data_IF_951311524415
#
_entry.id   IF_951311524415
#
_cell.length_a   1.000
_cell.length_b   1.000
_cell.length_c   1.000
_cell.angle_alpha   90.00
_cell.angle_beta   90.00
_cell.angle_gamma   90.00
#
_symmetry.space_group_name_H-M   'P 1'
#
loop_
_entity.id
_entity.type
_entity.pdbx_description
1 polymer ?
#
# COMPACT_ATOMS: atom_id res chain seq x y z
N UNK A 1 -20.50 15.53 -1.41
CA UNK A 1 -19.52 14.72 -1.85
C UNK A 1 -17.99 15.58 -1.43
N UNK A 2 -16.92 14.39 -1.25
CA UNK A 2 -15.48 14.88 -0.53
C UNK A 2 -14.64 14.62 -1.67
N UNK A 3 -13.51 15.70 -1.26
CA UNK A 3 -12.31 15.01 -2.56
C UNK A 3 -11.54 14.27 -1.55
N UNK A 4 -11.16 13.04 -1.70
CA UNK A 4 -10.21 12.21 -0.96
C UNK A 4 -9.00 12.17 -1.60
N UNK A 5 -7.96 12.11 -0.84
CA UNK A 5 -6.13 11.71 -1.19
C UNK A 5 -5.73 10.17 -0.91
N UNK A 6 -5.36 10.14 -1.64
CA UNK A 6 -4.58 8.69 -1.68
C UNK A 6 -3.27 8.86 -1.69
N UNK A 7 -2.10 8.43 -0.78
CA UNK A 7 -0.75 8.66 -0.71
C UNK A 7 -0.30 6.74 -1.11
N UNK A 8 0.43 6.68 -1.61
CA UNK A 8 1.19 4.93 -1.80
C UNK A 8 2.29 4.96 -2.69
N UNK A 9 3.27 4.28 -1.72
CA UNK A 9 4.88 4.29 -2.04
C UNK A 9 4.31 3.18 -2.98
N UNK A 10 5.16 3.07 -4.51
CA UNK A 10 5.09 2.34 -5.71
C UNK A 10 6.22 2.31 -6.08
N UNK A 11 6.29 1.30 -6.64
CA UNK A 11 7.74 1.39 -7.51
C UNK A 11 8.08 2.81 -8.79
N UNK A 12 9.10 3.01 -8.78
CA UNK A 12 9.74 4.03 -9.35
C UNK A 12 9.09 3.79 -11.08
N UNK A 13 9.34 2.25 -11.52
CA UNK A 13 9.66 2.57 -12.79
C UNK A 13 8.24 2.15 -13.39
N UNK A 14 7.13 2.23 -12.64
CA UNK A 14 5.73 2.21 -12.98
C UNK A 14 5.14 3.16 -14.03
N UNK A 15 4.46 2.66 -14.94
CA UNK A 15 3.79 3.72 -15.77
C UNK A 15 2.37 4.36 -15.10
N UNK A 16 2.37 5.58 -15.50
CA UNK A 16 1.04 6.28 -14.83
C UNK A 16 -0.27 5.03 -14.70
N UNK A 17 -0.61 4.24 -15.73
CA UNK A 17 -1.60 3.52 -15.94
C UNK A 17 -1.87 2.62 -14.57
N UNK A 18 -0.44 1.83 -14.50
CA UNK A 18 -0.16 1.06 -13.64
C UNK A 18 -0.60 1.46 -12.55
N UNK A 19 -0.19 2.63 -11.90
CA UNK A 19 0.08 3.50 -11.20
C UNK A 19 -0.93 3.60 -10.53
N UNK A 20 -2.35 4.34 -11.65
CA UNK A 20 -3.74 4.15 -11.32
C UNK A 20 -4.54 2.93 -11.38
N UNK A 21 -4.24 2.21 -11.90
CA UNK A 21 -5.12 0.86 -11.50
C UNK A 21 -4.65 0.25 -9.98
N UNK A 22 -3.11 0.08 -9.65
CA UNK A 22 -3.04 -0.12 -8.16
C UNK A 22 -4.12 0.97 -7.11
N UNK A 23 -3.69 2.44 -7.21
CA UNK A 23 -4.35 3.09 -6.36
C UNK A 23 -6.20 2.61 -6.67
N UNK A 24 -6.61 2.14 -7.59
CA UNK A 24 -8.09 2.38 -7.63
C UNK A 24 -8.28 0.60 -6.85
N UNK A 25 -7.32 -0.07 -7.12
CA UNK A 25 -7.72 -1.52 -6.34
C UNK A 25 -7.27 -1.40 -4.69
N UNK A 26 -6.47 -0.44 -4.07
CA UNK A 26 -5.98 0.36 -2.63
C UNK A 26 -7.31 0.54 -2.02
N UNK A 27 -8.13 1.83 -3.07
CA UNK A 27 -9.33 2.01 -2.71
C UNK A 27 -10.83 0.87 -2.43
N UNK A 28 -10.47 0.01 -2.85
CA UNK A 28 -11.78 -0.98 -3.39
C UNK A 28 -11.24 -1.78 -2.25
N UNK A 29 -10.05 -2.14 -2.05
CA UNK A 29 -9.29 -2.71 -0.32
C UNK A 29 -9.70 -2.02 0.70
N UNK A 30 -9.98 -1.16 0.84
CA UNK A 30 -10.07 0.35 1.80
C UNK A 30 -11.86 0.20 1.98
N UNK A 31 -12.67 -0.62 1.26
CA UNK A 31 -14.21 -0.02 1.27
C UNK A 31 -14.40 1.22 0.45
N UNK A 32 -13.50 1.47 -0.16
CA UNK A 32 -14.39 2.60 -1.17
C UNK A 32 -14.72 2.36 -2.48
N UNK A 33 -15.66 2.11 -2.83
CA UNK A 33 -15.99 1.44 -4.25
C UNK A 33 -16.65 2.13 -5.24
N UNK A 34 -17.35 3.65 -4.75
CA UNK A 34 -18.34 4.65 -5.75
C UNK A 34 -17.31 5.74 -5.65
N UNK A 35 -15.98 5.63 -5.56
CA UNK A 35 -15.22 6.83 -6.29
C UNK A 35 -15.40 7.13 -7.67
N UNK A 36 -14.90 8.46 -7.76
CA UNK A 36 -14.78 8.91 -9.15
C UNK A 36 -13.63 10.04 -9.43
N UNK A 37 -13.01 9.94 -10.84
CA UNK A 37 -12.01 11.05 -11.17
C UNK A 37 -10.97 10.70 -10.12
N UNK A 38 -10.56 9.49 -10.22
CA UNK A 38 -9.24 9.24 -9.95
C UNK A 38 -7.99 9.80 -10.89
N UNK A 39 -7.04 10.51 -9.87
CA UNK A 39 -6.50 11.14 -10.57
C UNK A 39 -4.76 11.19 -10.13
N UNK A 40 -3.56 10.88 -10.51
CA UNK A 40 -2.48 11.27 -10.31
C UNK A 40 -2.18 12.60 -10.28
N UNK A 41 -1.99 13.08 -9.09
CA UNK A 41 -1.45 14.62 -9.12
C UNK A 41 0.04 14.75 -9.31
N UNK A 42 0.89 13.32 -8.14
CA UNK A 42 2.52 14.71 -8.34
C UNK A 42 3.02 12.67 -7.90
N UNK A 43 4.08 13.07 -7.67
CA UNK A 43 5.15 11.65 -7.27
C UNK A 43 6.48 12.38 -6.52
N UNK A 44 6.33 12.20 -5.43
CA UNK A 44 7.97 12.67 -4.61
C UNK A 44 9.03 12.03 -4.24
N UNK A 45 10.31 11.83 -4.34
CA UNK A 45 11.20 10.97 -4.03
C UNK A 45 10.93 10.36 -2.42
N UNK A 46 11.65 9.19 -2.55
CA UNK A 46 12.14 8.63 -0.96
C UNK A 46 13.04 8.43 -0.80
N UNK A 47 13.82 7.84 0.30
CA UNK A 47 15.04 7.84 0.71
C UNK A 47 15.52 6.30 -0.14
N UNK A 48 14.73 5.85 -0.95
CA UNK A 48 15.21 5.17 -1.71
C UNK A 48 14.97 5.67 -3.26
N UNK A 49 15.85 5.30 -4.53
CA UNK A 49 15.55 5.18 -6.00
C UNK A 49 14.78 4.16 -6.28
N UNK A 50 14.31 3.27 -5.89
CA UNK A 50 13.33 1.86 -6.21
C UNK A 50 11.93 2.06 -6.11
N UNK A 51 11.51 3.10 -5.38
CA UNK A 51 9.96 3.95 -4.58
C UNK A 51 9.67 5.04 -4.73
N UNK A 52 8.64 5.42 -5.40
CA UNK A 52 8.36 7.04 -5.49
C UNK A 52 6.71 6.75 -4.42
N UNK A 53 7.06 8.38 -3.76
CA UNK A 53 5.54 8.34 -3.36
C UNK A 53 4.79 9.00 -4.25
N UNK A 54 3.92 8.25 -4.64
CA UNK A 54 2.64 8.45 -5.33
C UNK A 54 1.52 9.15 -4.58
N UNK A 55 0.95 10.55 -5.54
CA UNK A 55 -0.39 11.20 -4.39
C UNK A 55 -1.36 11.20 -5.91
N UNK A 56 -2.51 10.57 -5.40
CA UNK A 56 -3.79 10.39 -6.12
C UNK A 56 -4.72 11.24 -5.31
N UNK A 57 -5.61 11.56 -6.26
CA UNK A 57 -7.41 12.69 -5.65
C UNK A 57 -8.39 11.57 -6.48
N UNK A 58 -9.27 11.65 -5.51
CA UNK A 58 -10.49 10.99 -5.76
C UNK A 58 -11.76 11.82 -5.59
N UNK A 59 -13.18 11.25 -6.23
CA UNK A 59 -14.28 11.66 -5.25
C UNK A 59 -14.92 11.09 -4.87
N UNK A 60 -15.49 10.87 -3.58
CA UNK A 60 -16.22 9.69 -2.93
C UNK A 60 -17.32 10.64 -2.34
N UNK A 61 -18.66 9.97 -3.02
CA UNK A 61 -19.94 10.86 -2.21
C UNK A 61 -20.14 11.23 -0.86
N UNK A 62 -19.69 9.37 -0.01
CA UNK A 62 -19.70 9.25 0.82
C UNK A 62 -18.84 9.71 2.10
N UNK A 63 -17.70 10.31 1.84
CA UNK A 63 -16.98 11.07 2.61
C UNK A 63 -17.70 12.97 2.60
N UNK A 64 -17.60 12.78 4.03
CA UNK A 64 -17.93 14.25 4.72
C UNK A 64 -17.07 15.72 5.04
N UNK A 65 -16.12 15.54 4.42
CA UNK A 65 -14.66 16.21 4.49
C UNK A 65 -13.13 15.72 3.35
N UNK A 66 -12.76 16.32 3.90
CA UNK A 66 -11.12 15.94 2.93
C UNK A 66 -10.57 14.87 3.77
N UNK A 67 -10.87 13.27 2.97
CA UNK A 67 -10.28 11.85 3.71
C UNK A 67 -8.34 11.96 2.83
N UNK A 68 -7.98 11.52 4.01
CA UNK A 68 -6.31 11.18 3.99
C UNK A 68 -6.08 10.00 4.01
N UNK A 69 -5.48 9.14 2.90
CA UNK A 69 -5.22 8.17 3.54
C UNK A 69 -3.82 7.79 3.14
N UNK A 70 -2.72 7.74 3.48
CA UNK A 70 -1.26 7.39 4.00
C UNK A 70 -0.57 6.30 3.84
N UNK A 71 -0.52 5.47 2.67
CA UNK A 71 0.07 4.55 2.66
C UNK A 71 1.74 4.37 2.48
N UNK A 72 2.36 5.18 3.59
CA UNK A 72 3.69 5.37 3.12
C UNK A 72 4.40 3.82 3.71
N UNK A 73 4.67 3.04 2.79
CA UNK A 73 5.46 1.77 2.75
C UNK A 73 6.87 2.12 3.32
N UNK A 74 7.47 3.12 2.73
CA UNK A 74 8.42 3.32 3.19
C UNK A 74 9.20 3.58 4.23
N UNK A 75 8.48 4.16 5.10
CA UNK A 75 8.03 4.51 6.92
C UNK A 75 8.17 3.15 7.47
N UNK A 76 7.30 2.36 6.67
CA UNK A 76 6.71 1.22 7.84
C UNK A 76 7.94 0.66 7.24
N UNK A 77 8.65 0.13 6.27
CA UNK A 77 9.55 -0.40 6.04
C UNK A 77 11.23 -0.06 6.19
N UNK A 78 11.35 0.92 7.08
CA UNK A 78 12.31 1.93 7.83
C UNK A 78 12.38 1.50 9.20
N UNK A 79 10.92 0.85 9.46
CA UNK A 79 10.97 1.01 11.65
C UNK A 79 10.99 -0.60 11.30
N UNK A 80 10.81 -1.46 10.36
CA UNK A 80 10.88 -2.99 10.53
C UNK A 80 12.82 -3.67 10.66
N UNK A 81 13.07 -4.01 11.91
CA UNK A 81 13.90 -4.36 11.61
C UNK A 81 14.36 -5.93 10.43
N UNK A 82 15.65 -6.42 10.63
CA UNK A 82 16.40 -6.78 9.60
C UNK A 82 15.70 -8.58 9.53
N UNK A 83 14.99 -8.86 10.26
CA UNK A 83 14.55 -9.98 10.75
C UNK A 83 12.80 -10.00 10.04
N UNK A 84 11.81 -9.15 10.68
CA UNK A 84 11.43 -8.66 10.22
C UNK A 84 10.52 -8.39 8.48
N UNK A 85 11.82 -7.98 8.36
CA UNK A 85 11.94 -7.32 6.90
C UNK A 85 12.01 -8.46 6.06
N UNK A 86 12.86 -9.40 6.04
CA UNK A 86 13.26 -10.82 5.74
C UNK A 86 11.88 -11.83 5.56
N UNK A 87 11.44 -12.01 6.65
CA UNK A 87 9.66 -12.44 7.36
C UNK A 87 8.64 -12.04 6.02
N UNK A 88 8.79 -10.63 6.06
CA UNK A 88 7.85 -10.18 4.94
C UNK A 88 8.31 -10.88 3.43
N UNK A 89 9.56 -10.51 3.12
CA UNK A 89 9.55 -11.01 2.01
C UNK A 89 9.99 -12.29 2.01
N UNK A 90 9.21 -13.34 2.74
CA UNK A 90 9.43 -14.43 2.54
C UNK A 90 7.93 -15.28 2.07
N UNK A 91 6.92 -14.30 2.83
CA UNK A 91 5.38 -13.81 2.06
C UNK A 91 5.42 -13.91 0.96
N UNK A 92 5.91 -12.96 0.16
CA UNK A 92 5.63 -13.10 -1.32
C UNK A 92 5.77 -14.41 -2.30
N UNK A 93 7.17 -15.22 -1.54
CA UNK A 93 7.43 -16.59 -2.02
C UNK A 93 6.60 -17.77 -2.03
N UNK A 94 5.50 -17.06 -1.58
CA UNK A 94 4.23 -18.01 -1.45
C UNK A 94 4.32 -18.74 0.20
N UNK A 95 4.72 -18.01 1.25
CA UNK A 95 4.77 -17.89 2.71
C UNK A 95 3.63 -17.73 2.75
N UNK A 96 2.71 -18.47 4.51
CA UNK A 96 1.44 -18.02 4.67
C UNK A 96 1.60 -16.67 5.80
N UNK A 97 0.60 -16.19 5.67
CA UNK A 97 0.49 -14.39 6.56
C UNK A 97 -0.01 -15.26 7.82
N UNK A 98 1.48 -15.57 8.77
CA UNK A 98 1.66 -15.61 9.90
C UNK A 98 0.95 -14.82 10.97
N UNK A 99 0.76 -15.41 12.23
CA UNK A 99 0.49 -14.64 12.92
C UNK A 99 1.89 -13.67 13.71
N UNK A 100 3.11 -13.99 13.35
CA UNK A 100 3.86 -13.22 13.38
C UNK A 100 4.01 -12.37 12.75
N UNK A 101 3.35 -12.40 11.30
CA UNK A 101 3.72 -11.28 10.35
C UNK A 101 2.37 -9.92 10.44
N UNK A 102 1.31 -10.88 11.17
CA UNK A 102 0.18 -10.18 11.49
C UNK A 102 0.62 -9.16 12.20
N UNK A 103 0.86 -9.94 13.50
CA UNK A 103 1.72 -8.63 14.95
C UNK A 103 2.81 -7.86 14.70
N UNK A 104 3.41 -8.11 13.56
CA UNK A 104 4.33 -7.01 13.37
C UNK A 104 3.89 -6.17 12.49
N UNK A 105 2.60 -6.85 11.92
CA UNK A 105 2.41 -5.71 10.74
C UNK A 105 1.47 -4.67 11.95
N UNK A 106 0.63 -5.57 12.09
CA UNK A 106 -0.38 -4.59 13.93
C UNK A 106 0.54 -3.41 14.38
N UNK A 107 1.77 -3.89 14.83
CA UNK A 107 2.58 -3.22 16.18
C UNK A 107 2.89 -1.79 15.11
N UNK A 108 3.51 -2.12 13.75
CA UNK A 108 3.83 -0.93 13.27
C UNK A 108 3.19 -0.16 12.32
N UNK A 109 2.12 -0.55 11.91
CA UNK A 109 1.33 0.05 10.62
C UNK A 109 -0.13 0.06 11.34
N UNK A 110 -0.44 -0.62 12.45
CA UNK A 110 -1.85 -0.34 13.27
C UNK A 110 -2.58 -2.21 12.28
N UNK A 111 -3.91 -1.89 13.08
CA UNK A 111 -4.74 -3.54 13.05
C UNK A 111 -5.66 -3.17 12.03
N UNK A 112 -5.92 -1.86 10.94
CA UNK A 112 -6.48 -2.05 9.99
C UNK A 112 -5.59 -1.82 8.63
N UNK A 113 -4.51 -2.24 8.77
CA UNK A 113 -3.70 -2.35 7.79
C UNK A 113 -3.38 -3.15 7.16
N UNK A 114 -3.88 -4.90 7.79
CA UNK A 114 -4.58 -5.60 6.59
C UNK A 114 -5.49 -5.87 6.20
N UNK A 115 -5.91 -6.37 4.81
CA UNK A 115 -6.87 -6.83 4.39
C UNK A 115 -7.70 -7.33 4.84
N UNK A 116 -9.21 -8.08 5.00
CA UNK A 116 -9.66 -9.38 4.72
C UNK A 116 -10.49 -9.74 3.42
N UNK A 117 -10.36 -10.86 2.90
CA UNK A 117 -10.72 -11.62 2.18
C UNK A 117 -11.64 -11.97 2.71
N UNK A 118 -12.65 -12.42 1.44
CA UNK A 118 -13.90 -13.14 1.63
C UNK A 118 -14.65 -13.78 2.59
N UNK A 119 -13.33 -14.41 2.85
CA UNK A 119 -13.64 -15.85 4.11
C UNK A 119 -12.75 -15.58 5.09
N UNK A 120 -12.71 -14.09 5.32
CA UNK A 120 -12.33 -13.56 6.59
C UNK A 120 -10.57 -13.11 6.76
N UNK A 121 -9.99 -14.06 6.05
CA UNK A 121 -8.54 -14.48 6.15
C UNK A 121 -7.81 -13.36 5.86
N UNK A 122 -6.50 -12.78 6.60
CA UNK A 122 -5.90 -11.74 6.56
C UNK A 122 -4.90 -11.76 5.64
N UNK A 123 -4.94 -10.66 4.61
CA UNK A 123 -4.15 -10.57 3.75
C UNK A 123 -3.23 -9.35 3.49
N UNK A 124 -1.90 -9.67 2.77
CA UNK A 124 -1.31 -8.02 2.53
C UNK A 124 -2.10 -7.34 1.61
N UNK A 125 -2.06 -6.08 1.86
CA UNK A 125 -2.92 -5.23 0.35
C UNK A 125 -2.08 -5.61 -0.58
N UNK A 126 -2.88 -4.87 -1.84
CA UNK A 126 -1.79 -5.37 -3.19
C UNK A 126 -0.95 -4.51 -3.23
N UNK A 127 -1.37 -3.50 -3.44
CA UNK A 127 -0.08 -2.66 -3.33
C UNK A 127 1.20 -2.17 -2.28
N UNK A 128 1.01 -3.33 -1.22
CA UNK A 128 1.90 -3.69 -0.56
C UNK A 128 3.19 -4.84 -1.11
N UNK A 129 2.16 -5.64 -1.70
CA UNK A 129 3.24 -6.62 -2.59
C UNK A 129 4.35 -5.93 -3.56
N UNK A 130 3.32 -5.42 -4.10
CA UNK A 130 4.17 -4.52 -5.01
C UNK A 130 5.26 -3.59 -4.76
N UNK A 131 5.17 -2.84 -3.60
CA UNK A 131 6.40 -2.07 -2.89
C UNK A 131 7.60 -3.56 -2.33
N UNK A 132 7.19 -4.63 -1.70
CA UNK A 132 7.91 -5.63 -1.99
C UNK A 132 8.91 -6.06 -2.53
N UNK A 133 8.18 -6.65 -3.43
CA UNK A 133 8.50 -7.09 -4.86
C UNK A 133 9.80 -6.26 -5.37
N UNK A 134 9.56 -5.18 -5.33
CA UNK A 134 10.37 -4.06 -5.89
C UNK A 134 11.79 -3.74 -4.79
N UNK A 135 11.89 -3.90 -3.60
CA UNK A 135 12.71 -3.83 -2.81
C UNK A 135 12.87 -5.58 -2.88
N UNK A 136 12.42 -6.51 -2.88
CA UNK A 136 13.33 -8.07 -3.03
C UNK A 136 14.45 -7.82 -4.13
N UNK A 137 13.79 -7.31 -5.99
CA UNK A 137 14.63 -7.84 -6.73
C UNK A 137 15.81 -6.45 -6.78
N UNK A 138 15.65 -5.60 -5.85
CA UNK A 138 17.08 -5.23 -5.83
C UNK A 138 18.48 -5.89 -4.75
N UNK A 139 17.96 -6.64 -3.97
CA UNK A 139 18.65 -7.60 -3.66
C UNK A 139 19.31 -8.69 -4.29
N UNK A 140 19.20 -8.96 -5.37
CA UNK A 140 19.20 -10.01 -6.30
C UNK A 140 20.41 -9.21 -7.41
#
# INVERSE_FOLDING_TARGET
MGLGLLILDLPRAWSRHTALDTAADALRERGIYNWSRLELRGTAATGTDLVRQFTFTYWDPSTHGRQVYNLSYTDLWERLDAADRTTLLSVLSGGTIGSHVTTTLARVAGDDFLVRDREGNQNLPRSLRHFLRAMDDHRR
#
